data_IF_795882857830
#
_entry.id   IF_795882857830
#
_cell.length_a   1.000
_cell.length_b   1.000
_cell.length_c   1.000
_cell.angle_alpha   90.00
_cell.angle_beta   90.00
_cell.angle_gamma   90.00
#
_symmetry.space_group_name_H-M   'P 1'
#
loop_
_entity.id
_entity.type
_entity.pdbx_description
1 polymer ?
#
# COMPACT_ATOMS: atom_id res chain seq x y z
N UNK A 1 2.96 -9.00 -38.66
CA UNK A 1 2.29 -8.25 -37.52
C UNK A 1 2.30 -9.10 -36.10
N UNK A 2 3.96 -8.82 -35.29
CA UNK A 2 4.01 -8.79 -34.16
C UNK A 2 3.77 -8.24 -33.26
N UNK A 3 2.39 -9.17 -32.45
CA UNK A 3 1.97 -7.91 -30.72
C UNK A 3 3.19 -7.38 -30.23
N UNK A 4 2.85 -6.13 -30.20
CA UNK A 4 3.35 -4.89 -29.58
C UNK A 4 2.99 -4.71 -28.66
N UNK A 5 2.07 -5.21 -27.79
CA UNK A 5 1.59 -4.90 -26.34
C UNK A 5 1.23 -6.40 -25.66
N UNK A 6 2.41 -7.00 -24.85
CA UNK A 6 2.14 -7.49 -23.80
C UNK A 6 3.44 -7.38 -22.90
N UNK A 7 3.47 -6.44 -22.54
CA UNK A 7 4.48 -5.95 -21.57
C UNK A 7 4.02 -6.13 -19.86
N UNK A 8 4.62 -7.39 -19.34
CA UNK A 8 4.56 -7.82 -18.04
C UNK A 8 4.35 -6.88 -17.07
N UNK A 9 5.15 -5.80 -16.90
CA UNK A 9 5.08 -4.57 -15.91
C UNK A 9 3.77 -3.82 -15.93
N UNK A 10 2.78 -4.41 -17.25
CA UNK A 10 1.72 -3.48 -17.74
C UNK A 10 0.13 -4.20 -17.45
N UNK A 11 0.89 -5.56 -16.55
CA UNK A 11 -0.61 -6.54 -16.67
C UNK A 11 -0.72 -6.63 -15.13
N UNK A 12 -2.38 -6.09 -15.12
CA UNK A 12 -3.09 -6.01 -13.81
C UNK A 12 -2.39 -7.07 -12.98
N UNK A 13 -2.03 -8.37 -12.82
CA UNK A 13 -1.72 -9.40 -12.11
C UNK A 13 -0.32 -9.41 -11.55
N UNK A 14 0.51 -8.10 -11.67
CA UNK A 14 1.93 -7.88 -11.35
C UNK A 14 1.46 -6.94 -10.06
N UNK A 15 0.70 -6.22 -9.84
CA UNK A 15 -0.04 -5.21 -8.30
C UNK A 15 -0.77 -6.19 -7.78
N UNK A 16 -1.58 -7.93 -8.08
CA UNK A 16 -1.81 -8.20 -6.79
C UNK A 16 -1.59 -8.53 -5.64
N UNK A 17 -2.12 -8.53 -4.57
CA UNK A 17 -1.33 -9.38 -3.03
C UNK A 17 -2.45 -9.61 -2.34
N UNK A 18 -2.34 -10.61 -1.85
CA UNK A 18 -2.91 -11.30 -0.61
C UNK A 18 -3.83 -10.30 0.54
N UNK A 19 -4.86 -9.71 0.60
CA UNK A 19 -5.62 -8.86 1.24
C UNK A 19 -6.40 -9.20 2.18
N UNK A 20 -6.59 -9.79 3.14
CA UNK A 20 -7.55 -10.64 4.20
C UNK A 20 -8.47 -9.51 4.39
N UNK A 21 -9.95 -9.73 4.48
CA UNK A 21 -10.82 -8.95 4.20
C UNK A 21 -11.11 -8.20 5.52
N UNK A 22 -10.79 -8.93 6.89
CA UNK A 22 -10.66 -8.49 7.78
C UNK A 22 -9.10 -7.77 8.16
N UNK A 23 -8.53 -7.19 7.49
CA UNK A 23 -7.68 -6.44 7.49
C UNK A 23 -8.34 -4.97 6.95
N UNK A 24 -9.65 -4.78 5.83
CA UNK A 24 -10.04 -3.52 5.13
C UNK A 24 -11.23 -3.30 6.33
N UNK A 25 -10.25 -1.90 6.84
CA UNK A 25 -11.76 -0.93 7.62
C UNK A 25 -12.71 -0.60 7.18
N UNK A 26 -13.39 -1.37 8.34
CA UNK A 26 -15.58 -1.26 7.64
C UNK A 26 -15.54 0.51 7.98
N UNK A 27 -15.16 0.69 9.29
CA UNK A 27 -15.18 2.68 9.87
C UNK A 27 -13.83 2.74 10.11
N UNK A 28 -13.43 4.27 10.37
CA UNK A 28 -12.56 4.82 11.08
C UNK A 28 -12.03 4.82 12.27
N UNK A 29 -11.02 4.70 12.94
CA UNK A 29 -11.08 5.35 13.94
C UNK A 29 -11.29 6.05 14.84
N UNK A 30 -12.21 6.16 16.26
CA UNK A 30 -12.64 7.03 16.76
C UNK A 30 -11.88 8.68 16.77
N UNK A 31 -10.52 8.57 16.85
CA UNK A 31 -9.85 9.50 16.81
C UNK A 31 -8.88 9.41 15.65
N UNK A 32 -9.39 10.44 14.87
CA UNK A 32 -8.35 10.13 13.72
C UNK A 32 -6.89 9.71 13.84
N UNK A 33 -6.10 10.67 13.92
CA UNK A 33 -4.91 10.85 14.48
C UNK A 33 -3.99 9.42 15.11
N UNK A 34 -4.98 8.70 15.33
CA UNK A 34 -4.52 7.45 15.72
C UNK A 34 -4.49 6.61 14.72
N UNK A 35 -4.61 6.85 13.78
CA UNK A 35 -4.63 5.92 12.53
C UNK A 35 -2.85 5.58 12.63
N UNK A 36 -2.85 4.16 12.43
CA UNK A 36 -1.15 3.95 11.71
C UNK A 36 -0.87 4.56 10.35
N UNK A 37 0.63 4.72 10.19
CA UNK A 37 0.65 5.45 9.70
C UNK A 37 2.59 4.52 9.38
N UNK A 38 2.63 4.18 7.85
CA UNK A 38 3.43 3.44 7.68
C UNK A 38 4.45 4.46 6.48
N UNK A 39 5.82 4.92 7.04
CA UNK A 39 6.56 5.86 6.43
C UNK A 39 7.69 4.93 5.59
N UNK A 40 7.50 5.37 4.33
CA UNK A 40 8.95 4.86 3.58
C UNK A 40 9.56 5.61 3.02
N UNK A 41 11.05 5.23 3.25
CA UNK A 41 12.29 6.11 2.86
C UNK A 41 12.81 5.12 1.53
N UNK A 42 12.33 5.81 0.54
CA UNK A 42 12.46 5.48 -0.47
C UNK A 42 13.80 4.89 -1.68
N UNK A 43 15.21 6.05 -0.83
CA UNK A 43 16.45 5.40 -1.39
C UNK A 43 16.81 4.43 -0.48
N UNK A 44 16.64 4.46 1.08
CA UNK A 44 16.82 3.32 1.81
C UNK A 44 16.41 2.24 1.76
N UNK A 45 15.25 2.16 0.70
CA UNK A 45 14.72 0.98 1.25
C UNK A 45 13.66 0.39 2.70
N UNK A 46 13.49 1.27 3.25
CA UNK A 46 13.38 1.18 4.77
C UNK A 46 11.63 1.79 4.94
N UNK A 47 11.32 0.78 5.70
CA UNK A 47 10.14 1.24 6.06
C UNK A 47 10.05 1.52 7.79
N UNK A 48 9.50 2.53 8.12
CA UNK A 48 9.11 2.74 9.75
C UNK A 48 7.62 2.38 10.01
N UNK A 49 7.13 2.18 10.96
CA UNK A 49 5.71 2.24 11.76
C UNK A 49 5.63 3.00 12.51
N UNK A 50 4.27 4.30 12.60
CA UNK A 50 4.23 5.14 13.55
C UNK A 50 2.50 5.51 13.53
N UNK A 51 2.55 7.24 14.25
CA UNK A 51 0.64 7.11 14.34
C UNK A 51 0.64 8.93 13.41
N UNK A 52 -0.10 9.30 13.06
CA UNK A 52 -0.37 10.63 11.96
C UNK A 52 -0.64 11.56 12.83
N UNK A 53 -0.75 11.02 14.21
CA UNK A 53 -0.08 12.43 15.81
C UNK A 53 1.28 12.94 15.52
N UNK A 54 1.76 12.04 14.96
CA UNK A 54 3.61 11.98 14.90
C UNK A 54 3.99 12.98 13.38
N UNK A 55 3.42 13.75 13.12
CA UNK A 55 3.55 14.19 12.09
C UNK A 55 3.04 15.73 11.94
#
# INVERSE_FOLDING_TARGET
>A
MRSVLENEETRLEAYDYELPETLIAAYPRQRREESRLMVLHRAEARIECTTFQRI
#
